data_IF_719227667545
#
_entry.id   IF_719227667545
#
_cell.length_a   1.000
_cell.length_b   1.000
_cell.length_c   1.000
_cell.angle_alpha   90.00
_cell.angle_beta   90.00
_cell.angle_gamma   90.00
#
_symmetry.space_group_name_H-M   'P 1'
#
loop_
_entity.id
_entity.type
_entity.pdbx_description
1 polymer ?
2 non-polymer ?
3 non-polymer ?
4 non-polymer ?
5 water ?
#
# COMPACT_ATOMS: atom_id res chain seq x y z
N UNK A 435 -16.92 8.53 -25.61
CA UNK A 435 -16.62 8.40 -24.18
C UNK A 435 -16.98 9.69 -23.44
N UNK A 436 -17.48 9.55 -22.20
CA UNK A 436 -17.87 10.71 -21.39
C UNK A 436 -16.70 11.65 -21.12
N UNK A 437 -16.98 12.93 -20.98
CA UNK A 437 -15.97 13.90 -20.60
C UNK A 437 -15.81 13.88 -19.08
N UNK A 438 -14.64 14.32 -18.57
CA UNK A 438 -14.44 14.37 -17.12
C UNK A 438 -15.57 15.10 -16.39
N UNK A 439 -16.12 16.12 -17.03
CA UNK A 439 -17.23 16.89 -16.48
C UNK A 439 -18.41 16.01 -16.08
N UNK A 440 -18.61 14.94 -16.84
CA UNK A 440 -19.72 14.01 -16.60
C UNK A 440 -19.34 12.89 -15.61
N UNK A 441 -18.12 12.95 -15.10
CA UNK A 441 -17.59 11.85 -14.30
C UNK A 441 -17.16 12.28 -12.90
N UNK A 442 -17.71 13.39 -12.43
CA UNK A 442 -17.45 13.85 -11.08
C UNK A 442 -18.21 12.96 -10.09
N UNK A 443 -17.72 12.87 -8.84
CA UNK A 443 -16.58 13.58 -8.25
C UNK A 443 -15.22 12.92 -8.46
N UNK A 444 -14.19 13.77 -8.59
CA UNK A 444 -12.81 13.34 -8.50
C UNK A 444 -11.98 14.50 -7.97
N UNK A 445 -10.83 14.21 -7.35
CA UNK A 445 -10.02 15.30 -6.76
C UNK A 445 -9.34 16.16 -7.81
N UNK A 446 -9.22 17.46 -7.53
CA UNK A 446 -8.66 18.41 -8.49
C UNK A 446 -7.69 19.41 -7.85
N UNK A 447 -7.55 19.38 -6.52
CA UNK A 447 -6.71 20.36 -5.86
C UNK A 447 -6.17 19.81 -4.55
N UNK A 448 -5.03 20.34 -4.11
CA UNK A 448 -4.51 19.97 -2.80
C UNK A 448 -5.04 20.94 -1.76
N UNK A 449 -5.83 20.42 -0.81
CA UNK A 449 -6.44 21.29 0.19
C UNK A 449 -5.59 21.39 1.45
N UNK A 450 -4.74 20.40 1.66
CA UNK A 450 -4.10 20.19 2.93
C UNK A 450 -2.71 19.58 2.77
N UNK A 451 -1.73 20.19 3.42
CA UNK A 451 -0.40 19.63 3.46
C UNK A 451 -0.13 19.08 4.86
N UNK A 452 0.33 17.83 4.94
CA UNK A 452 0.76 17.23 6.21
C UNK A 452 2.25 17.52 6.30
N UNK A 453 2.58 18.56 7.07
CA UNK A 453 3.93 19.08 7.16
C UNK A 453 4.52 18.75 8.51
N UNK A 454 5.76 18.27 8.49
CA UNK A 454 6.45 17.94 9.73
C UNK A 454 7.60 16.98 9.53
N UNK A 455 7.43 16.01 8.64
CA UNK A 455 8.53 15.07 8.41
C UNK A 455 9.78 15.80 7.92
N UNK A 456 10.93 15.26 8.32
CA UNK A 456 12.21 15.87 7.97
C UNK A 456 12.96 15.06 6.92
N UNK A 457 12.27 14.11 6.31
CA UNK A 457 12.86 13.29 5.26
C UNK A 457 11.76 12.73 4.37
N UNK A 458 12.16 12.08 3.28
CA UNK A 458 11.19 11.53 2.33
C UNK A 458 10.09 10.72 3.00
N UNK A 459 8.87 10.89 2.54
CA UNK A 459 7.75 10.10 3.04
C UNK A 459 7.53 8.93 2.08
N UNK A 460 7.89 7.71 2.53
CA UNK A 460 7.90 6.56 1.63
C UNK A 460 6.60 5.79 1.56
N UNK A 461 5.78 5.96 2.60
CA UNK A 461 4.61 5.10 2.74
C UNK A 461 3.54 5.81 3.55
N UNK A 462 2.27 5.59 3.22
CA UNK A 462 1.19 6.15 4.03
C UNK A 462 -0.03 5.23 4.00
N UNK A 463 -0.90 5.36 4.99
CA UNK A 463 -2.05 4.48 5.11
C UNK A 463 -3.20 5.22 5.78
N UNK A 464 -4.42 4.97 5.32
CA UNK A 464 -5.58 5.58 5.94
C UNK A 464 -6.29 4.51 6.78
N UNK A 465 -6.68 4.86 8.01
CA UNK A 465 -7.29 3.91 8.93
C UNK A 465 -8.71 3.50 8.49
N UNK A 466 -9.26 2.43 9.08
CA UNK A 466 -10.58 1.97 8.63
C UNK A 466 -11.68 3.03 8.75
N UNK A 467 -11.58 3.92 9.73
CA UNK A 467 -12.65 4.91 9.94
C UNK A 467 -12.57 6.08 8.95
N UNK A 468 -11.44 6.18 8.23
CA UNK A 468 -11.27 7.25 7.26
C UNK A 468 -10.94 8.59 7.89
N UNK A 469 -10.47 8.58 9.14
CA UNK A 469 -10.20 9.85 9.84
C UNK A 469 -8.73 10.11 10.15
N UNK A 470 -7.92 9.06 10.10
CA UNK A 470 -6.53 9.14 10.55
C UNK A 470 -5.55 8.64 9.51
N UNK A 471 -4.68 9.54 9.06
CA UNK A 471 -3.64 9.20 8.12
C UNK A 471 -2.36 8.84 8.87
N UNK A 472 -1.75 7.70 8.56
CA UNK A 472 -0.42 7.40 9.09
C UNK A 472 0.61 7.53 7.97
N UNK A 473 1.79 8.05 8.31
CA UNK A 473 2.88 8.23 7.35
C UNK A 473 4.17 7.67 7.94
N UNK A 474 5.05 7.18 7.07
CA UNK A 474 6.35 6.68 7.46
C UNK A 474 7.41 7.36 6.63
N UNK A 475 8.49 7.78 7.30
CA UNK A 475 9.47 8.67 6.67
C UNK A 475 10.92 8.28 6.93
N UNK A 476 11.81 8.72 6.05
CA UNK A 476 13.23 8.50 6.21
C UNK A 476 13.81 9.29 7.39
N UNK A 477 13.00 10.16 8.00
CA UNK A 477 13.45 10.84 9.21
C UNK A 477 13.36 9.88 10.40
N UNK A 478 12.89 8.67 10.15
CA UNK A 478 12.87 7.63 11.17
C UNK A 478 11.62 7.59 12.01
N UNK A 479 10.64 8.41 11.66
CA UNK A 479 9.38 8.45 12.41
C UNK A 479 8.18 7.95 11.62
N UNK A 480 7.21 7.44 12.38
CA UNK A 480 5.86 7.27 11.91
C UNK A 480 5.02 8.34 12.58
N UNK A 481 4.17 9.01 11.81
CA UNK A 481 3.29 10.04 12.33
C UNK A 481 1.85 9.76 11.97
N UNK A 482 0.94 10.19 12.83
CA UNK A 482 -0.48 10.07 12.54
C UNK A 482 -1.10 11.46 12.52
N UNK A 483 -2.00 11.69 11.57
CA UNK A 483 -2.52 13.02 11.28
C UNK A 483 -4.05 13.04 11.23
N UNK A 484 -4.62 14.12 11.74
CA UNK A 484 -6.04 14.44 11.60
C UNK A 484 -6.27 14.86 10.15
N UNK A 485 -7.04 14.10 9.38
CA UNK A 485 -6.96 14.32 7.93
C UNK A 485 -7.50 15.66 7.44
N UNK A 486 -8.59 16.18 8.02
CA UNK A 486 -9.13 17.42 7.44
C UNK A 486 -8.40 18.70 7.84
N UNK A 487 -7.55 18.63 8.86
CA UNK A 487 -6.86 19.82 9.34
C UNK A 487 -5.38 19.82 9.03
N UNK A 488 -4.81 18.62 8.88
CA UNK A 488 -3.37 18.45 8.72
C UNK A 488 -2.62 18.46 10.04
N UNK A 489 -3.37 18.43 11.15
CA UNK A 489 -2.75 18.45 12.47
C UNK A 489 -2.10 17.10 12.82
N UNK A 490 -0.82 17.11 13.12
CA UNK A 490 -0.14 15.91 13.60
C UNK A 490 -0.61 15.60 15.02
N UNK A 491 -1.08 14.37 15.24
CA UNK A 491 -1.59 13.99 16.57
C UNK A 491 -0.78 12.92 17.28
N UNK A 492 0.21 12.36 16.59
CA UNK A 492 1.01 11.28 17.16
C UNK A 492 2.31 11.14 16.39
N UNK A 493 3.38 10.82 17.10
CA UNK A 493 4.67 10.56 16.48
C UNK A 493 5.40 9.49 17.27
N UNK A 494 5.97 8.51 16.57
CA UNK A 494 6.86 7.56 17.24
C UNK A 494 8.14 7.39 16.43
N UNK A 495 9.27 7.40 17.13
CA UNK A 495 10.56 7.31 16.47
C UNK A 495 11.06 5.87 16.47
N UNK A 496 11.09 5.26 15.30
CA UNK A 496 11.39 3.84 15.17
C UNK A 496 12.86 3.61 14.81
N UNK A 497 13.49 4.65 14.26
CA UNK A 497 14.91 4.60 13.95
C UNK A 497 15.60 5.80 14.58
N UNK A 498 16.51 5.54 15.51
CA UNK A 498 17.21 6.61 16.21
C UNK A 498 18.36 7.15 15.36
N UNK A 499 18.93 6.29 14.54
CA UNK A 499 19.98 6.69 13.60
C UNK A 499 19.40 6.86 12.20
N UNK A 500 18.59 7.89 12.00
CA UNK A 500 17.84 8.05 10.76
C UNK A 500 18.71 8.37 9.54
N UNK A 501 19.98 8.70 9.78
CA UNK A 501 20.91 8.96 8.70
C UNK A 501 21.46 7.66 8.11
N UNK A 502 21.12 6.55 8.75
CA UNK A 502 21.54 5.22 8.29
C UNK A 502 20.95 4.91 6.92
N UNK A 503 21.81 4.66 5.93
CA UNK A 503 21.37 4.34 4.57
C UNK A 503 20.98 2.87 4.41
N UNK A 504 21.24 2.07 5.43
CA UNK A 504 21.06 0.62 5.32
C UNK A 504 19.63 0.19 5.59
N UNK A 505 18.93 0.91 6.47
CA UNK A 505 17.54 0.54 6.74
C UNK A 505 16.64 1.74 7.04
N UNK A 506 15.38 1.60 6.66
CA UNK A 506 14.39 2.66 6.74
C UNK A 506 13.02 2.06 7.00
N UNK A 507 12.07 2.92 7.35
CA UNK A 507 10.67 2.54 7.37
C UNK A 507 10.23 2.34 5.92
N UNK A 508 9.81 1.12 5.60
CA UNK A 508 9.56 0.76 4.20
C UNK A 508 8.10 0.81 3.81
N UNK A 509 7.23 0.37 4.71
CA UNK A 509 5.83 0.18 4.36
C UNK A 509 5.00 0.11 5.62
N UNK A 510 3.91 0.87 5.66
CA UNK A 510 3.01 0.79 6.81
C UNK A 510 1.58 0.59 6.32
N UNK A 511 0.76 -0.06 7.14
CA UNK A 511 -0.66 -0.20 6.80
C UNK A 511 -1.45 -0.44 8.06
N UNK A 512 -2.53 0.32 8.21
CA UNK A 512 -3.46 0.08 9.31
C UNK A 512 -4.11 -1.27 9.11
N UNK A 513 -4.33 -1.99 10.20
CA UNK A 513 -5.18 -3.16 10.15
C UNK A 513 -6.58 -2.75 9.65
N UNK A 514 -7.18 -3.54 8.76
CA UNK A 514 -8.45 -3.11 8.14
C UNK A 514 -9.68 -3.35 9.00
N UNK A 515 -9.54 -4.16 10.03
CA UNK A 515 -10.67 -4.46 10.88
C UNK A 515 -10.93 -3.25 11.79
N UNK A 516 -12.19 -2.94 12.02
CA UNK A 516 -12.52 -1.71 12.75
C UNK A 516 -12.16 -1.79 14.25
N UNK A 517 -11.76 -0.65 14.79
CA UNK A 517 -11.65 -0.49 16.23
C UNK A 517 -10.67 -1.42 16.95
N UNK A 518 -9.49 -1.65 16.37
CA UNK A 518 -8.42 -2.29 17.13
C UNK A 518 -7.16 -1.43 17.22
N UNK A 519 -7.11 -0.32 16.47
CA UNK A 519 -6.02 0.63 16.59
C UNK A 519 -4.65 0.15 16.10
N UNK A 520 -4.61 -0.99 15.40
CA UNK A 520 -3.33 -1.59 15.04
C UNK A 520 -2.78 -1.00 13.74
N UNK A 521 -1.52 -0.61 13.78
CA UNK A 521 -0.76 -0.16 12.62
C UNK A 521 0.42 -1.10 12.41
N UNK A 522 0.53 -1.71 11.22
CA UNK A 522 1.69 -2.55 10.92
C UNK A 522 2.77 -1.71 10.28
N UNK A 523 4.02 -1.93 10.68
CA UNK A 523 5.15 -1.15 10.16
C UNK A 523 6.31 -2.07 9.79
N UNK A 524 6.67 -2.09 8.52
CA UNK A 524 7.87 -2.80 8.07
C UNK A 524 9.02 -1.83 8.11
N UNK A 525 10.07 -2.17 8.85
CA UNK A 525 11.25 -1.33 8.95
C UNK A 525 12.48 -2.22 9.05
N UNK A 526 13.40 -2.07 8.10
CA UNK A 526 14.51 -2.99 7.99
C UNK A 526 14.00 -4.41 7.85
N UNK A 527 14.56 -5.32 8.65
CA UNK A 527 14.20 -6.73 8.56
C UNK A 527 13.06 -7.10 9.51
N UNK A 528 12.41 -6.08 10.07
CA UNK A 528 11.39 -6.29 11.08
C UNK A 528 10.00 -5.79 10.70
N UNK A 529 8.98 -6.43 11.25
CA UNK A 529 7.63 -5.90 11.21
C UNK A 529 7.18 -5.61 12.64
N UNK A 530 6.82 -4.35 12.92
CA UNK A 530 6.26 -4.02 14.23
C UNK A 530 4.75 -3.88 14.12
N UNK A 531 4.03 -4.38 15.12
CA UNK A 531 2.62 -4.03 15.24
C UNK A 531 2.52 -3.02 16.38
N UNK A 532 2.03 -1.83 16.03
CA UNK A 532 1.96 -0.69 16.94
C UNK A 532 0.52 -0.34 17.24
N UNK A 533 0.24 -0.01 18.49
CA UNK A 533 -1.09 0.48 18.87
C UNK A 533 -0.87 1.84 19.54
N UNK A 534 -1.11 2.93 18.80
CA UNK A 534 -0.83 4.25 19.37
C UNK A 534 -1.85 4.66 20.41
N UNK A 535 -1.43 5.39 21.47
CA UNK A 535 -2.33 5.78 22.56
C UNK A 535 -3.21 6.96 22.21
N UNK A 536 -3.90 6.88 21.09
CA UNK A 536 -4.75 7.99 20.66
C UNK A 536 -6.22 7.61 20.44
N UNK A 537 -6.62 6.41 20.89
CA UNK A 537 -7.97 5.95 20.60
C UNK A 537 -8.81 5.65 21.84
N UNK A 538 -8.15 5.42 22.98
CA UNK A 538 -8.88 5.10 24.19
C UNK A 538 -8.91 3.60 24.48
N UNK A 539 -9.41 3.24 25.65
CA UNK A 539 -9.33 1.86 26.13
C UNK A 539 -10.03 0.86 25.22
N UNK A 540 -11.28 1.13 24.82
CA UNK A 540 -12.03 0.06 24.12
C UNK A 540 -11.30 -0.36 22.86
N UNK A 541 -10.77 0.62 22.11
CA UNK A 541 -10.08 0.33 20.86
C UNK A 541 -8.68 -0.20 21.13
N UNK A 542 -7.91 0.49 21.97
CA UNK A 542 -6.53 0.09 22.20
C UNK A 542 -6.41 -1.27 22.87
N UNK A 543 -7.30 -1.55 23.83
CA UNK A 543 -7.23 -2.84 24.48
C UNK A 543 -7.63 -3.96 23.52
N UNK A 544 -8.53 -3.66 22.60
CA UNK A 544 -8.93 -4.65 21.60
C UNK A 544 -7.72 -5.07 20.77
N UNK A 545 -6.94 -4.08 20.32
CA UNK A 545 -5.73 -4.34 19.57
C UNK A 545 -4.69 -5.09 20.38
N UNK A 546 -4.45 -4.62 21.60
CA UNK A 546 -3.41 -5.24 22.42
C UNK A 546 -3.75 -6.67 22.80
N UNK A 547 -5.01 -6.96 23.09
CA UNK A 547 -5.36 -8.32 23.50
C UNK A 547 -5.30 -9.25 22.28
N UNK A 548 -5.65 -8.73 21.12
CA UNK A 548 -5.56 -9.51 19.89
C UNK A 548 -4.11 -9.92 19.62
N UNK A 549 -3.20 -8.99 19.81
CA UNK A 549 -1.80 -9.24 19.54
C UNK A 549 -1.18 -10.15 20.61
N UNK A 550 -1.63 -10.05 21.85
CA UNK A 550 -1.05 -10.85 22.92
C UNK A 550 -1.54 -12.29 22.93
N UNK A 551 -2.66 -12.57 22.26
CA UNK A 551 -3.30 -13.86 22.41
C UNK A 551 -2.40 -15.02 21.98
N UNK A 552 -1.66 -14.81 20.89
CA UNK A 552 -0.81 -15.85 20.33
C UNK A 552 0.27 -16.37 21.27
N UNK A 553 0.57 -15.60 22.30
CA UNK A 553 1.46 -16.06 23.35
C UNK A 553 0.76 -17.13 24.18
N UNK A 590 12.69 -22.25 10.75
CA UNK A 590 11.97 -21.12 11.33
C UNK A 590 12.29 -19.84 10.57
N UNK A 591 11.40 -19.45 9.66
CA UNK A 591 11.66 -18.34 8.76
C UNK A 591 11.52 -16.96 9.42
N UNK A 592 10.67 -16.87 10.44
CA UNK A 592 10.50 -15.60 11.15
C UNK A 592 10.28 -15.84 12.65
N UNK A 593 10.68 -14.87 13.46
CA UNK A 593 10.54 -15.00 14.90
C UNK A 593 9.67 -13.88 15.47
N UNK A 594 8.68 -14.26 16.26
CA UNK A 594 7.77 -13.31 16.89
C UNK A 594 8.24 -13.00 18.31
N UNK A 595 8.55 -11.74 18.59
CA UNK A 595 9.13 -11.36 19.87
C UNK A 595 8.32 -10.35 20.68
N UNK A 596 8.24 -10.57 21.99
CA UNK A 596 7.76 -9.55 22.90
C UNK A 596 8.65 -8.31 22.75
N UNK A 597 8.06 -7.11 22.90
CA UNK A 597 8.86 -5.89 22.84
C UNK A 597 9.80 -5.72 24.03
N UNK A 598 10.97 -5.16 23.76
CA UNK A 598 11.87 -4.71 24.81
C UNK A 598 11.25 -3.51 25.49
N UNK A 599 11.82 -3.09 26.61
CA UNK A 599 11.34 -1.90 27.29
C UNK A 599 11.43 -0.68 26.35
N UNK A 600 12.53 -0.57 25.63
CA UNK A 600 12.69 0.52 24.66
C UNK A 600 11.59 0.47 23.60
N UNK A 601 11.22 -0.74 23.18
CA UNK A 601 10.20 -0.87 22.13
C UNK A 601 8.80 -0.57 22.67
N UNK A 602 8.53 -0.97 23.91
CA UNK A 602 7.26 -0.61 24.56
C UNK A 602 7.04 0.90 24.56
N UNK A 603 8.10 1.66 24.81
CA UNK A 603 8.00 3.11 24.89
C UNK A 603 7.73 3.72 23.51
N UNK A 604 7.92 2.93 22.46
CA UNK A 604 7.61 3.37 21.09
C UNK A 604 6.23 2.90 20.66
N UNK A 605 5.51 2.27 21.59
CA UNK A 605 4.15 1.73 21.41
C UNK A 605 4.13 0.49 20.52
N UNK A 606 5.26 -0.17 20.42
CA UNK A 606 5.35 -1.46 19.75
C UNK A 606 4.79 -2.56 20.67
N UNK A 607 3.88 -3.38 20.14
CA UNK A 607 3.25 -4.45 20.92
C UNK A 607 3.85 -5.83 20.64
N UNK A 608 4.36 -6.00 19.43
CA UNK A 608 5.05 -7.23 19.06
C UNK A 608 5.92 -6.95 17.84
N UNK A 609 6.98 -7.72 17.66
CA UNK A 609 7.85 -7.57 16.49
C UNK A 609 8.04 -8.93 15.83
N UNK A 610 7.93 -8.95 14.51
CA UNK A 610 8.23 -10.14 13.73
C UNK A 610 9.55 -9.92 13.01
N UNK A 611 10.57 -10.69 13.38
CA UNK A 611 11.90 -10.52 12.81
C UNK A 611 12.15 -11.51 11.67
N UNK A 612 12.38 -10.99 10.48
CA UNK A 612 12.68 -11.82 9.32
C UNK A 612 14.18 -11.82 9.04
N UNK A 613 14.60 -12.64 8.09
CA UNK A 613 16.02 -12.73 7.76
C UNK A 613 16.46 -11.58 6.86
N UNK A 614 15.57 -11.14 5.97
CA UNK A 614 15.90 -10.13 4.98
C UNK A 614 15.03 -8.88 5.13
N UNK A 615 15.45 -7.79 4.49
CA UNK A 615 14.67 -6.55 4.49
C UNK A 615 13.24 -6.77 3.99
N UNK A 616 12.28 -6.22 4.73
CA UNK A 616 10.86 -6.29 4.38
C UNK A 616 10.46 -5.02 3.66
N UNK A 617 10.15 -5.12 2.36
CA UNK A 617 9.89 -3.95 1.55
C UNK A 617 8.41 -3.64 1.43
N UNK A 618 7.56 -4.63 1.67
CA UNK A 618 6.14 -4.48 1.44
C UNK A 618 5.36 -5.33 2.43
N UNK A 619 4.23 -4.80 2.89
CA UNK A 619 3.34 -5.53 3.78
C UNK A 619 1.91 -5.21 3.37
N UNK A 620 1.03 -6.19 3.46
CA UNK A 620 -0.36 -5.96 3.09
C UNK A 620 -1.27 -6.88 3.89
N UNK A 621 -2.27 -6.30 4.54
CA UNK A 621 -3.23 -7.09 5.33
C UNK A 621 -4.24 -7.82 4.45
N UNK A 622 -4.60 -9.03 4.86
CA UNK A 622 -5.81 -9.67 4.37
C UNK A 622 -7.01 -8.90 4.90
N UNK A 623 -8.11 -8.90 4.14
CA UNK A 623 -9.30 -8.11 4.48
C UNK A 623 -9.85 -8.34 5.90
N UNK A 624 -9.70 -9.55 6.43
CA UNK A 624 -10.27 -9.84 7.75
C UNK A 624 -9.36 -9.43 8.91
N UNK A 625 -8.14 -9.01 8.60
CA UNK A 625 -7.28 -8.42 9.61
C UNK A 625 -6.52 -9.39 10.51
N UNK A 626 -6.50 -10.67 10.17
CA UNK A 626 -5.71 -11.62 10.94
C UNK A 626 -4.42 -11.95 10.19
N UNK A 627 -4.56 -12.31 8.92
CA UNK A 627 -3.39 -12.55 8.09
C UNK A 627 -2.82 -11.29 7.46
N UNK A 628 -1.51 -11.28 7.25
CA UNK A 628 -0.91 -10.27 6.38
C UNK A 628 0.26 -10.89 5.63
N UNK A 629 0.54 -10.37 4.45
CA UNK A 629 1.60 -10.93 3.62
C UNK A 629 2.71 -9.92 3.48
N UNK A 630 3.96 -10.40 3.50
CA UNK A 630 5.08 -9.49 3.35
C UNK A 630 6.00 -9.94 2.23
N UNK A 631 6.72 -8.97 1.64
CA UNK A 631 7.66 -9.20 0.56
C UNK A 631 9.08 -8.87 1.01
N UNK A 632 9.96 -9.86 0.88
CA UNK A 632 11.39 -9.71 1.12
C UNK A 632 12.12 -10.00 -0.19
N UNK A 633 12.42 -8.95 -0.98
CA UNK A 633 13.02 -9.24 -2.29
C UNK A 633 14.36 -9.98 -2.19
N UNK A 634 14.62 -10.85 -3.16
CA UNK A 634 15.85 -11.63 -3.20
C UNK A 634 16.06 -12.44 -1.92
N UNK A 635 14.97 -12.99 -1.38
CA UNK A 635 15.05 -13.89 -0.24
C UNK A 635 14.67 -15.30 -0.70
N UNK A 636 14.82 -15.52 -2.00
CA UNK A 636 14.53 -16.80 -2.61
C UNK A 636 13.14 -17.31 -2.27
N UNK A 637 13.12 -18.54 -1.76
CA UNK A 637 11.91 -19.25 -1.37
C UNK A 637 11.08 -18.55 -0.31
N UNK A 638 11.67 -17.59 0.39
CA UNK A 638 10.97 -16.90 1.45
C UNK A 638 10.81 -15.42 1.12
N UNK A 639 10.81 -15.11 -0.17
CA UNK A 639 10.55 -13.75 -0.62
C UNK A 639 9.11 -13.34 -0.32
N UNK A 640 8.22 -14.32 -0.21
CA UNK A 640 6.86 -14.03 0.17
C UNK A 640 6.48 -14.84 1.42
N UNK A 641 6.08 -14.14 2.47
CA UNK A 641 5.72 -14.78 3.72
C UNK A 641 4.30 -14.40 4.11
N UNK A 642 3.55 -15.36 4.63
CA UNK A 642 2.23 -15.07 5.16
C UNK A 642 2.24 -15.21 6.68
N UNK A 643 1.79 -14.16 7.36
CA UNK A 643 1.82 -14.09 8.81
C UNK A 643 0.40 -14.11 9.36
N UNK A 644 0.19 -14.79 10.49
CA UNK A 644 -1.14 -14.86 11.09
C UNK A 644 -1.07 -14.39 12.53
N UNK A 645 -1.64 -13.22 12.82
CA UNK A 645 -1.51 -12.63 14.14
C UNK A 645 -2.04 -13.52 15.26
N UNK A 646 -3.20 -14.14 15.05
CA UNK A 646 -3.84 -14.91 16.12
C UNK A 646 -3.02 -16.12 16.58
N UNK A 647 -2.11 -16.60 15.74
CA UNK A 647 -1.32 -17.77 16.07
C UNK A 647 0.18 -17.48 16.18
N UNK A 648 0.56 -16.22 15.96
CA UNK A 648 1.97 -15.81 15.87
C UNK A 648 2.73 -16.74 14.94
N UNK A 649 2.12 -17.02 13.79
CA UNK A 649 2.62 -18.01 12.86
C UNK A 649 3.05 -17.36 11.54
N UNK A 650 4.26 -17.66 11.10
CA UNK A 650 4.72 -17.21 9.78
C UNK A 650 4.99 -18.44 8.92
N UNK A 651 4.45 -18.43 7.71
CA UNK A 651 4.60 -19.56 6.78
C UNK A 651 5.10 -19.06 5.44
N UNK A 652 5.86 -19.89 4.75
CA UNK A 652 6.26 -19.57 3.39
C UNK A 652 5.37 -20.39 2.45
N UNK A 653 4.42 -19.72 1.79
CA UNK A 653 3.44 -20.45 0.97
C UNK A 653 4.03 -21.10 -0.28
N UNK A 654 5.23 -20.70 -0.70
CA UNK A 654 5.78 -21.21 -1.96
C UNK A 654 7.00 -22.07 -1.77
N UNK A 655 7.14 -23.07 -2.64
CA UNK A 655 8.32 -23.94 -2.68
C UNK A 655 9.39 -23.35 -3.59
N UNK A 656 8.95 -22.66 -4.62
CA UNK A 656 9.88 -22.17 -5.64
C UNK A 656 9.93 -20.64 -5.69
N UNK A 657 11.14 -20.13 -5.89
CA UNK A 657 11.33 -18.69 -6.06
C UNK A 657 11.41 -18.34 -7.54
N UNK A 658 10.46 -17.53 -8.00
CA UNK A 658 10.47 -17.10 -9.38
C UNK A 658 10.67 -15.59 -9.48
N UNK A 659 11.93 -15.18 -9.62
CA UNK A 659 12.28 -13.79 -9.84
C UNK A 659 12.30 -12.92 -8.59
N UNK A 660 12.51 -11.62 -8.81
CA UNK A 660 12.54 -10.65 -7.72
C UNK A 660 11.14 -10.13 -7.45
N UNK A 661 10.66 -10.34 -6.23
CA UNK A 661 9.27 -10.03 -5.93
C UNK A 661 9.12 -8.57 -5.52
N UNK A 662 8.15 -7.90 -6.13
CA UNK A 662 7.95 -6.47 -5.93
C UNK A 662 6.70 -6.17 -5.10
N UNK A 663 5.70 -7.04 -5.17
CA UNK A 663 4.45 -6.78 -4.46
C UNK A 663 3.69 -8.08 -4.23
N UNK A 664 2.86 -8.12 -3.19
CA UNK A 664 2.00 -9.26 -2.95
C UNK A 664 0.75 -8.75 -2.29
N UNK A 665 -0.40 -9.15 -2.81
CA UNK A 665 -1.68 -8.63 -2.31
C UNK A 665 -2.74 -9.72 -2.32
N UNK A 666 -3.53 -9.78 -1.26
CA UNK A 666 -4.67 -10.71 -1.22
C UNK A 666 -5.80 -10.19 -2.10
N UNK A 667 -6.53 -11.09 -2.72
CA UNK A 667 -7.72 -10.70 -3.47
C UNK A 667 -8.73 -10.11 -2.48
N UNK A 668 -9.56 -9.17 -2.94
CA UNK A 668 -10.59 -8.52 -2.09
C UNK A 668 -11.60 -9.49 -1.46
N UNK A 669 -11.86 -10.62 -2.10
CA UNK A 669 -12.85 -11.54 -1.52
C UNK A 669 -12.64 -13.01 -1.86
N UNK A 670 -11.90 -13.30 -2.93
CA UNK A 670 -11.59 -14.68 -3.28
C UNK A 670 -10.37 -15.14 -2.49
N UNK A 671 -10.24 -16.47 -2.29
CA UNK A 671 -9.10 -17.02 -1.53
C UNK A 671 -7.85 -17.06 -2.39
N UNK A 672 -7.42 -15.89 -2.85
CA UNK A 672 -6.31 -15.80 -3.79
C UNK A 672 -5.24 -14.84 -3.31
N UNK A 673 -4.01 -15.12 -3.72
CA UNK A 673 -2.89 -14.21 -3.48
C UNK A 673 -2.28 -13.83 -4.82
N UNK A 674 -2.11 -12.53 -5.05
CA UNK A 674 -1.48 -12.01 -6.27
C UNK A 674 -0.03 -11.69 -5.94
N UNK A 675 0.91 -12.22 -6.72
CA UNK A 675 2.32 -11.98 -6.49
C UNK A 675 2.94 -11.31 -7.70
N UNK A 676 3.45 -10.11 -7.52
CA UNK A 676 4.04 -9.33 -8.60
C UNK A 676 5.56 -9.43 -8.56
N UNK A 677 6.15 -9.99 -9.62
CA UNK A 677 7.60 -9.99 -9.75
C UNK A 677 7.97 -8.79 -10.59
N UNK A 678 9.23 -8.68 -11.00
CA UNK A 678 9.61 -7.56 -11.84
C UNK A 678 8.96 -7.65 -13.22
N UNK A 679 8.61 -8.87 -13.63
CA UNK A 679 8.14 -9.08 -15.00
C UNK A 679 6.71 -9.59 -15.12
N UNK A 680 6.23 -10.32 -14.11
CA UNK A 680 4.93 -10.98 -14.20
C UNK A 680 4.05 -10.77 -12.98
N UNK A 681 2.76 -11.05 -13.11
CA UNK A 681 1.90 -11.18 -11.94
C UNK A 681 1.33 -12.60 -11.93
N UNK A 682 1.53 -13.31 -10.83
CA UNK A 682 1.01 -14.66 -10.73
C UNK A 682 -0.08 -14.69 -9.68
N UNK A 683 -1.19 -15.34 -10.02
CA UNK A 683 -2.34 -15.42 -9.15
C UNK A 683 -2.45 -16.85 -8.63
N UNK A 684 -2.41 -17.01 -7.31
CA UNK A 684 -2.52 -18.33 -6.68
C UNK A 684 -3.82 -18.47 -5.92
N UNK A 685 -4.42 -19.65 -6.01
CA UNK A 685 -5.56 -20.01 -5.19
C UNK A 685 -5.03 -20.68 -3.93
N UNK A 686 -5.17 -20.00 -2.80
CA UNK A 686 -4.61 -20.50 -1.54
C UNK A 686 -5.37 -21.72 -1.03
N UNK A 687 -6.64 -21.85 -1.42
CA UNK A 687 -7.43 -23.01 -1.04
C UNK A 687 -7.05 -24.26 -1.84
N UNK A 688 -6.90 -24.10 -3.15
CA UNK A 688 -6.51 -25.21 -4.02
C UNK A 688 -5.00 -25.42 -4.04
N UNK A 689 -4.26 -24.43 -3.54
CA UNK A 689 -2.80 -24.47 -3.47
C UNK A 689 -2.17 -24.57 -4.85
N UNK A 690 -2.76 -23.89 -5.83
CA UNK A 690 -2.25 -23.95 -7.19
C UNK A 690 -2.20 -22.58 -7.85
N UNK A 691 -1.36 -22.45 -8.86
CA UNK A 691 -1.34 -21.27 -9.71
C UNK A 691 -2.58 -21.31 -10.59
N UNK A 692 -3.33 -20.21 -10.66
CA UNK A 692 -4.50 -20.23 -11.53
C UNK A 692 -4.36 -19.30 -12.74
N UNK A 693 -3.57 -18.24 -12.62
CA UNK A 693 -3.31 -17.35 -13.76
C UNK A 693 -1.92 -16.73 -13.70
N UNK A 694 -1.33 -16.47 -14.86
CA UNK A 694 -0.09 -15.72 -14.96
C UNK A 694 -0.29 -14.57 -15.95
N UNK A 695 -0.23 -13.34 -15.45
CA UNK A 695 -0.37 -12.15 -16.30
C UNK A 695 0.95 -11.80 -16.96
N UNK A 696 0.88 -11.31 -18.20
CA UNK A 696 2.07 -10.91 -18.93
C UNK A 696 2.00 -9.42 -19.30
N UNK A 697 2.38 -8.54 -18.36
CA UNK A 697 2.26 -7.09 -18.57
C UNK A 697 3.16 -6.53 -19.65
N UNK A 698 4.24 -7.23 -19.96
CA UNK A 698 5.15 -6.79 -21.01
C UNK A 698 6.09 -5.70 -20.56
N UNK A 699 6.37 -5.66 -19.26
CA UNK A 699 7.30 -4.69 -18.69
C UNK A 699 8.51 -5.42 -18.10
N UNK A 700 9.61 -4.70 -17.95
CA UNK A 700 10.80 -5.31 -17.36
C UNK A 700 10.91 -4.94 -15.89
N UNK A 701 10.21 -3.89 -15.49
CA UNK A 701 10.38 -3.34 -14.14
C UNK A 701 9.08 -2.95 -13.48
N UNK A 702 8.22 -3.92 -13.18
CA UNK A 702 6.99 -3.65 -12.46
C UNK A 702 7.29 -3.12 -11.06
N UNK A 703 6.46 -2.20 -10.57
CA UNK A 703 6.71 -1.62 -9.25
C UNK A 703 5.62 -1.89 -8.22
N UNK A 704 4.37 -2.05 -8.68
CA UNK A 704 3.25 -2.22 -7.74
C UNK A 704 2.02 -2.70 -8.50
N UNK A 705 1.11 -3.37 -7.80
CA UNK A 705 -0.19 -3.70 -8.35
C UNK A 705 -1.31 -3.22 -7.43
N UNK A 706 -2.51 -3.08 -8.01
CA UNK A 706 -3.71 -3.02 -7.18
C UNK A 706 -4.83 -3.79 -7.88
N UNK A 707 -5.77 -4.27 -7.09
CA UNK A 707 -6.85 -5.10 -7.58
C UNK A 707 -8.15 -4.32 -7.50
N UNK A 708 -8.92 -4.34 -8.58
CA UNK A 708 -10.21 -3.67 -8.62
C UNK A 708 -11.11 -4.26 -7.54
N UNK A 709 -11.91 -3.41 -6.86
CA UNK A 709 -12.67 -3.92 -5.72
C UNK A 709 -13.68 -5.01 -6.04
N UNK A 710 -14.10 -5.12 -7.30
CA UNK A 710 -15.03 -6.20 -7.65
C UNK A 710 -14.29 -7.41 -8.21
N UNK A 711 -12.96 -7.33 -8.20
CA UNK A 711 -12.10 -8.51 -8.23
C UNK A 711 -11.69 -9.13 -9.56
N UNK A 712 -12.02 -8.49 -10.68
CA UNK A 712 -11.78 -9.11 -11.98
C UNK A 712 -10.86 -8.27 -12.86
N UNK A 713 -10.27 -7.23 -12.28
CA UNK A 713 -9.36 -6.37 -13.00
C UNK A 713 -8.20 -5.97 -12.10
N UNK A 714 -7.07 -5.63 -12.71
CA UNK A 714 -5.87 -5.27 -11.99
C UNK A 714 -5.16 -4.13 -12.70
N UNK A 715 -4.50 -3.25 -11.95
CA UNK A 715 -3.59 -2.29 -12.55
C UNK A 715 -2.19 -2.50 -12.02
N UNK A 716 -1.21 -2.19 -12.86
CA UNK A 716 0.19 -2.39 -12.50
C UNK A 716 0.99 -1.19 -12.95
N UNK A 717 1.86 -0.71 -12.07
CA UNK A 717 2.78 0.36 -12.43
C UNK A 717 4.14 -0.17 -12.80
N UNK A 718 4.87 0.58 -13.61
CA UNK A 718 6.20 0.17 -14.02
C UNK A 718 7.18 1.32 -13.97
N UNK A 719 8.44 1.00 -13.68
CA UNK A 719 9.49 2.01 -13.69
C UNK A 719 9.74 2.54 -15.12
N UNK A 720 9.25 1.83 -16.15
CA UNK A 720 9.46 2.34 -17.50
C UNK A 720 8.32 3.25 -17.97
N UNK A 721 7.59 3.82 -17.02
CA UNK A 721 6.65 4.95 -17.18
C UNK A 721 5.23 4.52 -17.52
N UNK A 722 5.01 3.22 -17.68
CA UNK A 722 3.70 2.69 -18.04
C UNK A 722 2.82 2.30 -16.86
N UNK A 723 1.51 2.39 -17.08
CA UNK A 723 0.52 1.73 -16.23
C UNK A 723 -0.24 0.74 -17.10
N UNK A 724 -0.36 -0.50 -16.65
CA UNK A 724 -1.05 -1.53 -17.41
C UNK A 724 -2.37 -1.86 -16.74
N UNK A 725 -3.45 -1.88 -17.50
CA UNK A 725 -4.72 -2.41 -16.99
C UNK A 725 -4.88 -3.84 -17.51
N UNK A 726 -5.03 -4.80 -16.60
CA UNK A 726 -5.33 -6.18 -16.98
C UNK A 726 -6.77 -6.54 -16.64
N UNK A 727 -7.52 -6.98 -17.66
CA UNK A 727 -8.84 -7.55 -17.47
C UNK A 727 -8.60 -9.06 -17.35
N UNK A 728 -8.75 -9.59 -16.13
CA UNK A 728 -8.20 -10.91 -15.81
C UNK A 728 -8.84 -12.05 -16.62
N UNK A 729 -10.12 -11.90 -16.95
CA UNK A 729 -10.82 -12.93 -17.71
C UNK A 729 -10.66 -12.77 -19.22
N UNK A 730 -10.24 -11.58 -19.63
CA UNK A 730 -10.25 -11.25 -21.06
C UNK A 730 -9.05 -11.81 -21.82
N UNK A 731 -7.86 -11.60 -21.26
CA UNK A 731 -6.61 -12.04 -21.87
C UNK A 731 -5.49 -11.87 -20.84
N UNK A 732 -4.36 -12.53 -21.04
CA UNK A 732 -3.27 -12.45 -20.04
C UNK A 732 -2.40 -11.23 -20.28
N UNK A 733 -2.49 -10.66 -21.46
CA UNK A 733 -1.75 -9.45 -21.84
C UNK A 733 -2.57 -8.22 -21.44
N UNK A 734 -1.93 -7.03 -21.40
CA UNK A 734 -2.71 -5.87 -20.96
C UNK A 734 -3.88 -5.52 -21.86
N UNK A 735 -5.00 -5.18 -21.23
CA UNK A 735 -6.16 -4.67 -21.95
C UNK A 735 -5.88 -3.27 -22.45
N UNK A 736 -5.22 -2.47 -21.62
CA UNK A 736 -4.89 -1.11 -22.00
C UNK A 736 -3.56 -0.69 -21.39
N UNK A 737 -2.79 0.08 -22.16
CA UNK A 737 -1.53 0.60 -21.68
C UNK A 737 -1.67 2.11 -21.58
N UNK A 738 -1.45 2.63 -20.38
CA UNK A 738 -1.60 4.05 -20.12
C UNK A 738 -0.24 4.71 -20.01
N UNK A 739 -0.03 5.74 -20.82
CA UNK A 739 1.23 6.48 -20.81
C UNK A 739 1.00 7.94 -20.45
N UNK A 740 0.93 8.22 -19.16
CA UNK A 740 0.62 9.57 -18.70
C UNK A 740 1.69 10.08 -17.74
N UNK A 741 2.87 9.47 -17.77
CA UNK A 741 3.94 9.92 -16.90
C UNK A 741 5.24 10.04 -17.66
N UNK A 742 6.04 11.03 -17.25
CA UNK A 742 7.33 11.32 -17.86
C UNK A 742 8.45 10.57 -17.17
N UNK A 743 8.12 9.95 -16.03
CA UNK A 743 9.13 9.28 -15.20
C UNK A 743 8.54 8.00 -14.62
N UNK A 744 9.38 7.23 -13.93
CA UNK A 744 8.95 5.97 -13.30
C UNK A 744 7.68 6.12 -12.48
N UNK A 745 6.77 5.16 -12.63
CA UNK A 745 5.53 5.16 -11.86
C UNK A 745 5.72 4.28 -10.63
N UNK A 746 5.49 4.88 -9.46
CA UNK A 746 5.76 4.22 -8.18
C UNK A 746 4.55 3.59 -7.53
N UNK A 747 3.36 4.09 -7.84
CA UNK A 747 2.16 3.54 -7.20
C UNK A 747 0.95 3.60 -8.12
N UNK A 748 0.13 2.57 -8.04
CA UNK A 748 -1.20 2.57 -8.65
C UNK A 748 -2.18 2.17 -7.56
N UNK A 749 -3.33 2.81 -7.54
CA UNK A 749 -4.29 2.59 -6.46
C UNK A 749 -5.73 2.76 -6.93
N UNK A 750 -6.55 1.76 -6.66
CA UNK A 750 -7.99 1.83 -6.88
C UNK A 750 -8.72 2.44 -5.70
N UNK A 751 -9.76 3.22 -5.97
CA UNK A 751 -10.72 3.54 -4.92
C UNK A 751 -11.54 2.28 -4.60
N UNK A 752 -11.88 2.09 -3.33
CA UNK A 752 -12.61 0.89 -2.90
C UNK A 752 -14.09 0.94 -3.24
N UNK A 753 -14.62 2.15 -3.45
CA UNK A 753 -16.07 2.31 -3.65
C UNK A 753 -16.45 3.12 -4.88
N UNK A 754 -15.67 4.16 -5.19
CA UNK A 754 -15.91 5.00 -6.33
C UNK A 754 -15.16 4.48 -7.56
N UNK A 755 -15.66 4.79 -8.77
CA UNK A 755 -15.05 4.26 -9.99
C UNK A 755 -13.82 5.08 -10.40
N UNK A 756 -12.86 5.15 -9.48
CA UNK A 756 -11.67 5.97 -9.66
C UNK A 756 -10.42 5.15 -9.43
N UNK A 757 -9.34 5.52 -10.11
CA UNK A 757 -8.03 5.03 -9.71
C UNK A 757 -6.98 6.08 -10.03
N UNK A 758 -5.77 5.87 -9.54
CA UNK A 758 -4.71 6.85 -9.70
C UNK A 758 -3.38 6.19 -9.99
N UNK A 759 -2.49 6.95 -10.61
CA UNK A 759 -1.10 6.58 -10.73
C UNK A 759 -0.26 7.70 -10.20
N UNK A 760 0.89 7.37 -9.62
CA UNK A 760 1.74 8.39 -9.01
C UNK A 760 3.17 8.12 -9.41
N UNK A 761 3.90 9.18 -9.78
CA UNK A 761 5.19 8.97 -10.42
C UNK A 761 6.30 9.88 -9.93
N UNK A 762 7.51 9.59 -10.38
CA UNK A 762 8.69 10.33 -9.98
C UNK A 762 8.78 11.69 -10.64
N UNK A 763 7.84 12.00 -11.53
CA UNK A 763 7.72 13.34 -12.11
C UNK A 763 7.01 14.29 -11.14
N UNK A 764 6.64 13.76 -9.97
CA UNK A 764 5.98 14.55 -8.94
C UNK A 764 4.49 14.73 -9.18
N UNK A 765 3.98 14.01 -10.17
CA UNK A 765 2.60 14.16 -10.60
C UNK A 765 1.75 12.93 -10.21
N UNK A 766 0.47 13.14 -9.99
CA UNK A 766 -0.50 12.06 -9.79
C UNK A 766 -1.50 12.17 -10.91
N UNK A 767 -1.83 11.07 -11.59
CA UNK A 767 -2.90 11.15 -12.57
C UNK A 767 -4.10 10.36 -12.08
N UNK A 768 -5.27 10.96 -12.25
CA UNK A 768 -6.52 10.41 -11.76
C UNK A 768 -7.35 9.97 -12.95
N UNK A 769 -7.93 8.77 -12.83
CA UNK A 769 -8.71 8.16 -13.90
C UNK A 769 -10.08 7.72 -13.42
N UNK A 770 -11.02 7.70 -14.35
CA UNK A 770 -12.30 7.01 -14.15
C UNK A 770 -12.21 5.63 -14.77
N UNK A 771 -12.81 4.62 -14.14
CA UNK A 771 -13.00 3.34 -14.82
C UNK A 771 -14.35 2.74 -14.47
N UNK A 772 -15.13 2.49 -15.52
CA UNK A 772 -16.34 1.70 -15.40
C UNK A 772 -16.03 0.28 -15.84
N UNK A 773 -16.41 -0.69 -15.00
CA UNK A 773 -16.27 -2.11 -15.31
C UNK A 773 -17.66 -2.71 -15.45
N UNK A 774 -17.83 -3.54 -16.48
CA UNK A 774 -19.11 -4.16 -16.76
C UNK A 774 -19.03 -5.62 -16.34
N UNK A 775 -19.56 -5.91 -15.14
CA UNK A 775 -19.39 -7.22 -14.53
C UNK A 775 -20.04 -8.34 -15.34
N UNK A 776 -21.25 -8.11 -15.81
CA UNK A 776 -22.07 -9.19 -16.35
C UNK A 776 -22.11 -9.26 -17.87
N UNK A 777 -22.02 -8.10 -18.51
CA UNK A 777 -22.25 -8.05 -19.94
C UNK A 777 -20.94 -7.97 -20.72
N UNK A 778 -21.03 -8.28 -22.01
CA UNK A 778 -19.86 -8.46 -22.86
C UNK A 778 -19.31 -7.14 -23.35
N UNK A 779 -18.90 -6.30 -22.41
CA UNK A 779 -18.29 -5.01 -22.72
C UNK A 779 -17.06 -4.87 -21.84
N UNK A 780 -15.97 -4.39 -22.43
CA UNK A 780 -14.71 -4.26 -21.70
C UNK A 780 -14.63 -2.91 -20.98
N UNK A 781 -13.73 -2.78 -20.00
CA UNK A 781 -13.73 -1.57 -19.15
C UNK A 781 -13.59 -0.25 -19.91
N UNK A 782 -14.30 0.76 -19.41
CA UNK A 782 -14.20 2.10 -19.95
C UNK A 782 -13.32 2.94 -19.05
N UNK A 783 -12.15 3.34 -19.57
CA UNK A 783 -11.16 4.08 -18.80
C UNK A 783 -11.02 5.48 -19.37
N UNK A 784 -11.19 6.48 -18.51
CA UNK A 784 -11.14 7.88 -18.93
C UNK A 784 -10.21 8.67 -18.03
N UNK A 785 -9.17 9.29 -18.60
CA UNK A 785 -8.35 10.17 -17.77
C UNK A 785 -9.14 11.39 -17.31
N UNK A 786 -8.94 11.80 -16.06
CA UNK A 786 -9.73 12.88 -15.47
C UNK A 786 -8.90 14.11 -15.14
N UNK A 787 -7.77 13.91 -14.49
CA UNK A 787 -7.06 15.04 -13.92
C UNK A 787 -5.59 14.74 -13.66
N UNK A 788 -4.74 15.71 -13.99
CA UNK A 788 -3.35 15.68 -13.58
C UNK A 788 -3.17 16.55 -12.34
N UNK A 789 -2.71 15.93 -11.26
CA UNK A 789 -2.49 16.63 -9.99
C UNK A 789 -1.02 16.99 -9.81
N UNK A 790 -0.73 18.29 -9.74
CA UNK A 790 0.64 18.74 -9.55
C UNK A 790 0.76 19.48 -8.23
N UNK A 791 1.95 19.46 -7.66
CA UNK A 791 2.21 20.19 -6.43
C UNK A 791 3.43 19.66 -5.69
N UNK A 792 3.57 18.34 -5.64
CA UNK A 792 4.76 17.72 -5.05
C UNK A 792 6.04 18.16 -5.78
N UNK A 793 7.08 18.38 -4.99
CA UNK A 793 8.38 18.78 -5.50
C UNK A 793 9.25 17.57 -5.82
N UNK A 794 9.91 17.60 -6.97
CA UNK A 794 10.84 16.52 -7.32
C UNK A 794 12.17 16.73 -6.59
N UNK A 795 12.59 15.71 -5.85
CA UNK A 795 13.82 15.75 -5.05
C UNK A 795 14.69 14.56 -5.43
N UNK A 796 15.91 14.81 -5.90
CA UNK A 796 16.84 13.74 -6.30
C UNK A 796 16.17 12.72 -7.23
N UNK A 797 15.46 13.21 -8.25
CA UNK A 797 14.78 12.38 -9.24
C UNK A 797 13.64 11.52 -8.67
N UNK A 798 13.15 11.87 -7.48
CA UNK A 798 12.01 11.17 -6.90
C UNK A 798 10.85 12.12 -6.71
N UNK A 799 9.62 11.62 -6.78
CA UNK A 799 8.46 12.49 -6.75
C UNK A 799 7.41 12.03 -5.75
N UNK A 800 6.39 11.36 -6.24
CA UNK A 800 5.38 10.80 -5.36
C UNK A 800 5.74 9.34 -5.16
N UNK A 801 5.92 8.96 -3.90
CA UNK A 801 6.44 7.64 -3.56
C UNK A 801 5.33 6.65 -3.22
N UNK A 802 4.17 7.18 -2.84
CA UNK A 802 3.04 6.33 -2.46
C UNK A 802 1.78 7.16 -2.49
N UNK A 803 0.63 6.47 -2.58
CA UNK A 803 -0.64 7.16 -2.55
C UNK A 803 -1.70 6.18 -2.08
N UNK A 804 -2.81 6.71 -1.58
CA UNK A 804 -3.91 5.85 -1.11
C UNK A 804 -5.20 6.64 -1.13
N UNK A 805 -6.28 6.02 -1.57
CA UNK A 805 -7.58 6.69 -1.56
C UNK A 805 -8.25 6.62 -0.20
N UNK A 806 -9.01 7.66 0.11
CA UNK A 806 -9.95 7.61 1.23
C UNK A 806 -10.93 6.45 0.98
N UNK A 807 -11.39 5.77 2.05
CA UNK A 807 -12.28 4.63 1.78
C UNK A 807 -13.66 4.98 1.20
N UNK A 808 -14.11 6.21 1.35
CA UNK A 808 -15.46 6.58 0.91
C UNK A 808 -15.50 7.83 0.04
N UNK A 809 -14.73 8.85 0.42
CA UNK A 809 -14.75 10.12 -0.30
C UNK A 809 -13.82 10.10 -1.52
N UNK A 810 -14.10 10.98 -2.47
CA UNK A 810 -13.23 11.19 -3.64
C UNK A 810 -11.99 12.00 -3.25
N UNK A 811 -11.28 11.51 -2.24
CA UNK A 811 -10.11 12.17 -1.66
C UNK A 811 -8.91 11.24 -1.79
N UNK A 812 -7.78 11.79 -2.22
CA UNK A 812 -6.58 11.00 -2.41
C UNK A 812 -5.47 11.55 -1.52
N UNK A 813 -4.73 10.65 -0.86
CA UNK A 813 -3.58 11.06 -0.05
C UNK A 813 -2.29 10.63 -0.73
N UNK A 814 -1.31 11.51 -0.78
CA UNK A 814 -0.04 11.18 -1.43
C UNK A 814 1.14 11.41 -0.49
N UNK A 815 2.20 10.63 -0.69
CA UNK A 815 3.44 10.71 0.09
C UNK A 815 4.56 11.17 -0.82
N UNK A 816 5.28 12.21 -0.42
CA UNK A 816 6.29 12.79 -1.29
C UNK A 816 7.74 12.63 -0.86
N UNK A 817 8.62 12.50 -1.85
CA UNK A 817 10.04 12.64 -1.62
C UNK A 817 10.39 14.02 -1.06
N UNK A 818 9.46 14.97 -1.21
CA UNK A 818 9.68 16.33 -0.72
C UNK A 818 9.38 16.54 0.77
N UNK A 819 9.24 15.44 1.52
CA UNK A 819 9.00 15.42 2.98
C UNK A 819 7.57 15.74 3.38
N UNK A 820 6.67 15.87 2.41
CA UNK A 820 5.26 16.15 2.71
C UNK A 820 4.37 14.98 2.39
N UNK A 821 3.23 14.90 3.07
CA UNK A 821 2.11 14.16 2.53
C UNK A 821 1.03 15.19 2.21
N UNK A 822 0.12 14.85 1.30
CA UNK A 822 -0.85 15.83 0.84
C UNK A 822 -2.22 15.21 0.65
N UNK A 823 -3.26 16.00 0.87
CA UNK A 823 -4.63 15.60 0.64
C UNK A 823 -5.18 16.30 -0.59
N UNK A 824 -5.69 15.51 -1.53
CA UNK A 824 -6.26 16.05 -2.78
C UNK A 824 -7.75 15.85 -2.73
N UNK A 825 -8.51 16.90 -2.98
CA UNK A 825 -9.95 16.87 -2.81
C UNK A 825 -10.67 17.52 -3.99
N UNK A 826 -12.00 17.40 -3.99
CA UNK A 826 -12.83 18.01 -5.02
C UNK A 826 -12.82 19.52 -4.89
#
# INVERSE_FOLDING_TARGET
>A
AHHHHHHSAALEVLFQGPGMMAKNNKTTEAKMSKKRAASEESDVEEDEDKLLSVDGLIDAEASESDEDDDEYESAVEEKESSSDKEAQDDSDDDSDAELNKLLAEEEGDGEEDYDSSEFSDDTTSLTDRLSGVKLQTIVDPNIYSKYADGSDRIIKPEINPVYDSDDSDAETQNTIGNIPLSAYDEMPHIGYDINGKRIMRPAKGSALDQLLDSIELPEGWTGLLDKNSGSSLNLTKEELELISKIQRNEQTDDSINPYEPLIDWFTRHEEVMPLTAVPEPKRRFVPSKNEAKRVMKIVRAIREGRIIPPKKLKEMKEKEKIENYQYDLWGDSTETNDHVMHLRAPKLPPPTNEESYNPPEEYLLSPEEKEAWENTEYSERERNFIPQKYSALRKVPGYGESIRERFERSLDLYLAPRVRKNKLNIDPNSLIPELPSPKDLRPFPIRCSTIYAGHKGKVRTLSIDPSGLWLATGSDDGTVRVWEILTGREVYRTTLIDDEENPDYHIECIEWNPDANNGILAVAVGENIHLIVPPIFGYDIENNGKTKIEDGFGYDTFGTVKKSNLEVNENGDGDEDGENESAKNAVKKQVAQWNKPSQKQLEKDICITISCKKTVKKLSWHRKGDYFVTVQPDSGNTSVLIHQVSKHLTQSPFKKSKGIIMDAKFHPFKPQLFVCSQRYVRIYDLSQQILVKKLLPGARWLSKIDIHPRGDNLIASSFDKRVLWHDLDLASTPYKTLRYHEKAVRSVNFHKKLPLFSSAADDGTIHVFHATVYDDMMKNPMIVPLKKLTGHKVINSLGVLDAIWHPREAWLFSAGADNTARLWTT
#
